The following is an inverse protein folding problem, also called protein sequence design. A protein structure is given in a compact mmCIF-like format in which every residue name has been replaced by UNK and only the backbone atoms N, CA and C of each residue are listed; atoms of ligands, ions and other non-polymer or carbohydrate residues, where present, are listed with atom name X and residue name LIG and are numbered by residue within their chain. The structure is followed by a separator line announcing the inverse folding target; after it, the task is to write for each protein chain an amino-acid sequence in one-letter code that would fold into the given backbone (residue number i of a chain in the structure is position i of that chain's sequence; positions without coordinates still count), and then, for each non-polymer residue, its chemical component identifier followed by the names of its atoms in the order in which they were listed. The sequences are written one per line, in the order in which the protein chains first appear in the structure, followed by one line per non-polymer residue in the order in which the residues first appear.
data_IF_688694569717
#
_entry.id   IF_688694569717
#
_cell.length_a   1.000
_cell.length_b   1.000
_cell.length_c   1.000
_cell.angle_alpha   90.00
_cell.angle_beta   90.00
_cell.angle_gamma   90.00
#
_symmetry.space_group_name_H-M   'P 1'
#
loop_
_entity.id
_entity.type
_entity.pdbx_description
1 polymer ?
#
# COMPACT_ATOMS: atom_id res chain seq x y z
N UNK A 1 20.83 -27.84 -40.73
CA UNK A 1 20.71 -27.20 -39.70
C UNK A 1 19.79 -27.09 -39.81
N UNK A 2 18.62 -27.83 -39.34
CA UNK A 2 16.78 -27.72 -39.98
C UNK A 2 16.56 -26.68 -39.01
N UNK A 3 15.12 -26.44 -39.82
CA UNK A 3 14.56 -25.54 -38.96
C UNK A 3 13.53 -25.31 -37.93
N UNK A 4 13.61 -24.54 -36.75
CA UNK A 4 13.19 -24.64 -35.65
C UNK A 4 11.75 -24.94 -35.51
N UNK A 5 11.19 -25.46 -34.53
CA UNK A 5 9.38 -26.27 -34.62
C UNK A 5 9.24 -24.77 -34.64
N UNK A 6 7.77 -24.80 -35.60
CA UNK A 6 6.49 -23.61 -35.12
C UNK A 6 6.39 -24.10 -33.89
N UNK A 7 6.29 -22.98 -32.75
CA UNK A 7 5.44 -23.22 -31.35
C UNK A 7 3.68 -23.18 -31.75
N UNK A 8 3.58 -23.82 -31.16
CA UNK A 8 1.84 -24.10 -31.07
C UNK A 8 0.97 -23.17 -30.57
N UNK A 9 0.02 -23.37 -31.32
CA UNK A 9 -1.00 -22.02 -30.88
C UNK A 9 -0.98 -21.49 -29.78
N UNK A 10 -1.18 -22.76 -28.43
CA UNK A 10 -1.04 -22.19 -26.79
C UNK A 10 -0.01 -21.81 -26.66
N UNK A 11 1.58 -21.87 -27.11
CA UNK A 11 2.66 -21.18 -26.90
C UNK A 11 2.87 -19.26 -27.47
N UNK A 12 1.66 -19.41 -28.86
CA UNK A 12 1.53 -17.99 -29.34
C UNK A 12 0.94 -17.32 -28.11
N UNK A 13 -0.12 -17.89 -27.49
CA UNK A 13 -1.26 -17.34 -26.58
C UNK A 13 -0.04 -16.87 -25.25
N UNK A 14 0.65 -17.97 -24.53
CA UNK A 14 1.28 -17.13 -23.25
C UNK A 14 2.24 -16.46 -24.09
N UNK A 15 2.81 -16.24 -25.32
CA UNK A 15 3.48 -14.99 -25.44
C UNK A 15 3.34 -14.22 -25.71
N UNK A 16 1.45 -13.88 -26.23
CA UNK A 16 1.17 -12.44 -26.32
C UNK A 16 0.02 -12.27 -25.55
N UNK A 17 0.48 -12.62 -24.23
CA UNK A 17 0.42 -11.95 -22.77
C UNK A 17 1.66 -11.07 -22.15
N UNK A 18 2.51 -10.68 -23.00
CA UNK A 18 3.43 -10.30 -22.98
C UNK A 18 3.01 -8.98 -23.93
N UNK A 19 2.34 -7.88 -23.66
CA UNK A 19 2.05 -6.31 -24.42
C UNK A 19 2.93 -5.66 -22.95
N UNK A 20 3.44 -4.83 -23.26
CA UNK A 20 4.10 -3.60 -22.36
C UNK A 20 3.26 -3.15 -21.70
N UNK A 21 3.14 -3.27 -20.32
CA UNK A 21 2.13 -2.17 -19.16
C UNK A 21 2.04 -3.15 -17.96
N UNK A 22 2.14 -4.60 -17.94
CA UNK A 22 2.29 -4.93 -16.12
C UNK A 22 3.21 -5.03 -15.93
N UNK A 23 4.03 -4.18 -14.82
CA UNK A 23 4.50 -4.55 -13.96
C UNK A 23 4.35 -5.73 -13.20
N UNK A 24 5.90 -5.77 -12.50
CA UNK A 24 5.66 -7.29 -11.22
C UNK A 24 4.88 -6.84 -10.21
N UNK A 25 3.78 -7.42 -9.73
CA UNK A 25 2.81 -6.82 -8.61
C UNK A 25 3.42 -8.02 -7.35
N UNK A 26 4.15 -7.29 -6.58
CA UNK A 26 4.51 -7.62 -5.30
C UNK A 26 3.45 -7.01 -4.22
N UNK A 27 4.31 -8.04 -2.79
CA UNK A 27 3.64 -7.58 -1.72
C UNK A 27 2.24 -7.71 -1.35
N UNK A 28 1.97 -9.34 -2.07
CA UNK A 28 0.10 -9.32 -1.80
C UNK A 28 0.21 -9.65 -0.87
N UNK A 29 -1.27 -9.15 -0.08
CA UNK A 29 -2.37 -9.84 1.03
C UNK A 29 -3.28 -9.97 0.62
N UNK A 30 -3.52 -10.87 1.60
CA UNK A 30 -5.29 -11.20 1.29
C UNK A 30 -6.23 -9.77 2.16
N UNK A 31 -7.71 -9.89 1.52
CA UNK A 31 -8.62 -8.80 1.47
C UNK A 31 -9.46 -9.95 2.17
N UNK A 32 -9.69 -11.83 1.82
CA UNK A 32 -10.57 -12.10 1.70
C UNK A 32 -11.78 -12.49 0.56
N UNK A 33 -12.31 -12.93 0.89
CA UNK A 33 -13.93 -12.64 -0.30
C UNK A 33 -15.05 -11.79 -0.09
N UNK A 34 -14.62 -10.55 -0.96
CA UNK A 34 -15.11 -9.24 -1.18
C UNK A 34 -16.85 -9.45 -1.69
N UNK A 35 -16.57 -10.39 -2.95
CA UNK A 35 -18.09 -9.91 -3.90
C UNK A 35 -19.06 -11.17 -3.89
N UNK A 36 -19.25 -11.81 -2.79
CA UNK A 36 -19.70 -12.85 -2.60
C UNK A 36 -19.65 -13.93 -3.33
N UNK A 37 -18.88 -14.35 -4.61
CA UNK A 37 -18.73 -15.22 -5.14
C UNK A 37 -17.55 -16.45 -4.70
N UNK A 38 -17.03 -16.35 -3.77
CA UNK A 38 -16.07 -17.61 -3.34
C UNK A 38 -14.80 -17.83 -3.59
N UNK A 39 -14.76 -16.23 -4.54
CA UNK A 39 -13.12 -15.90 -4.80
C UNK A 39 -12.24 -15.18 -3.76
N UNK A 40 -11.42 -15.74 -3.46
CA UNK A 40 -10.39 -14.77 -2.86
C UNK A 40 -9.82 -13.22 -3.58
N UNK A 41 -9.69 -12.60 -2.87
CA UNK A 41 -9.68 -10.64 -3.49
C UNK A 41 -8.34 -10.91 -2.77
N UNK A 42 -7.09 -10.03 -3.19
CA UNK A 42 -5.69 -9.74 -2.90
C UNK A 42 -5.49 -8.13 -3.24
N UNK A 43 -4.77 -7.44 -2.43
CA UNK A 43 -4.32 -6.39 -3.00
C UNK A 43 -2.49 -6.22 -3.03
N UNK A 44 -2.06 -5.91 -4.03
CA UNK A 44 -0.70 -5.44 -4.30
C UNK A 44 -0.06 -4.39 -4.60
N UNK A 45 1.26 -4.41 -4.94
CA UNK A 45 1.79 -3.29 -5.34
C UNK A 45 2.16 -3.73 -6.47
N UNK A 46 1.85 -3.46 -7.84
CA UNK A 46 2.47 -3.11 -9.61
C UNK A 46 3.33 -2.22 -9.56
N UNK A 47 4.47 -2.25 -9.55
CA UNK A 47 5.46 -1.38 -10.43
C UNK A 47 5.19 -0.63 -11.40
N UNK A 48 5.70 0.00 -11.55
CA UNK A 48 5.65 1.58 -12.51
C UNK A 48 6.56 1.64 -13.26
N UNK A 49 6.68 2.45 -14.71
CA UNK A 49 8.23 2.76 -15.40
C UNK A 49 8.23 3.98 -14.41
N UNK A 50 9.66 4.51 -14.04
CA UNK A 50 10.31 6.33 -13.42
C UNK A 50 9.83 6.19 -12.22
N UNK A 51 10.05 4.78 -11.09
CA UNK A 51 10.33 5.11 -10.13
C UNK A 51 8.03 5.65 -9.43
N UNK A 52 7.90 5.03 -9.44
CA UNK A 52 6.11 4.76 -9.46
C UNK A 52 5.63 3.45 -9.30
N UNK A 53 4.55 3.55 -9.14
CA UNK A 53 3.67 1.96 -8.36
C UNK A 53 1.97 2.76 -8.42
N UNK A 54 1.32 1.51 -8.50
CA UNK A 54 -0.45 1.33 -8.40
C UNK A 54 -0.76 0.47 -7.02
N UNK A 55 -0.84 0.65 -6.11
CA UNK A 55 -2.30 -0.34 -5.35
C UNK A 55 -3.02 -1.01 -6.95
N UNK A 56 -3.03 -2.49 -6.54
CA UNK A 56 -3.72 -3.11 -7.47
C UNK A 56 -4.88 -4.51 -6.73
N UNK A 57 -6.13 -4.21 -7.05
CA UNK A 57 -6.89 -5.21 -6.28
C UNK A 57 -7.19 -6.41 -7.31
N UNK A 58 -7.24 -7.54 -6.74
CA UNK A 58 -6.75 -8.85 -7.87
C UNK A 58 -7.74 -9.98 -7.22
N UNK A 59 -8.32 -11.10 -8.42
CA UNK A 59 -9.34 -11.44 -7.25
C UNK A 59 -8.96 -13.04 -8.45
N UNK A 60 -8.57 -14.16 -8.05
CA UNK A 60 -8.06 -15.35 -8.46
C UNK A 60 -9.36 -16.08 -8.91
N UNK A 61 -9.32 -16.93 -10.12
CA UNK A 61 -10.83 -17.42 -10.26
C UNK A 61 -10.65 -18.98 -10.27
N UNK A 62 -11.61 -19.26 -10.60
CA UNK A 62 -11.30 -20.96 -10.53
C UNK A 62 -10.51 -21.64 -11.30
N UNK A 63 -9.72 -20.92 -12.22
CA UNK A 63 -8.54 -21.57 -13.28
C UNK A 63 -7.74 -21.12 -12.83
N UNK A 64 -7.47 -20.14 -12.02
CA UNK A 64 -6.38 -19.57 -11.59
C UNK A 64 -5.85 -18.15 -12.37
N UNK A 65 -7.07 -17.96 -13.55
CA UNK A 65 -7.13 -16.47 -13.91
C UNK A 65 -7.23 -15.49 -13.14
N UNK A 66 -6.44 -14.49 -12.95
CA UNK A 66 -5.69 -13.29 -12.13
C UNK A 66 -6.82 -11.96 -13.10
N UNK A 67 -8.01 -11.72 -12.56
CA UNK A 67 -8.92 -10.41 -12.82
C UNK A 67 -8.32 -8.76 -11.79
N UNK A 68 -7.97 -7.86 -12.72
CA UNK A 68 -7.97 -7.02 -11.50
C UNK A 68 -9.00 -5.93 -11.68
N UNK A 69 -9.76 -5.95 -10.22
CA UNK A 69 -11.22 -5.46 -10.16
C UNK A 69 -10.84 -3.74 -9.79
N UNK A 70 -10.02 -3.45 -9.21
CA UNK A 70 -9.24 -2.01 -8.78
C UNK A 70 -7.83 -1.59 -9.02
N UNK A 71 -7.51 -0.09 -9.20
CA UNK A 71 -6.24 -0.12 -9.34
C UNK A 71 -6.28 1.26 -8.83
N UNK A 72 -5.01 1.93 -7.79
CA UNK A 72 -4.99 2.60 -7.54
C UNK A 72 -3.58 3.47 -8.04
N UNK A 73 -3.20 4.44 -8.97
CA UNK A 73 -2.02 4.68 -9.11
C UNK A 73 -1.30 5.84 -7.94
N UNK A 74 -0.49 6.19 -7.57
CA UNK A 74 0.61 7.25 -6.97
C UNK A 74 -0.21 8.51 -7.59
N UNK A 75 -0.53 9.49 -6.49
CA UNK A 75 -0.45 10.82 -6.75
C UNK A 75 -0.04 11.42 -8.11
N UNK A 76 -0.38 11.97 -9.37
CA UNK A 76 0.62 12.29 -9.97
C UNK A 76 1.42 13.16 -10.55
N UNK A 77 1.10 14.48 -8.75
CA UNK A 77 1.85 15.44 -8.65
C UNK A 77 3.07 14.39 -7.78
N UNK A 78 3.07 13.40 -7.72
CA UNK A 78 4.12 12.69 -6.52
C UNK A 78 5.19 11.86 -7.18
N UNK A 79 6.47 11.72 -7.26
CA UNK A 79 7.58 10.79 -7.45
C UNK A 79 7.74 10.13 -6.16
N UNK A 80 7.35 8.95 -6.34
CA UNK A 80 7.47 7.50 -5.45
C UNK A 80 6.84 6.44 -5.39
N UNK A 81 6.68 5.39 -4.38
CA UNK A 81 6.53 4.01 -4.89
C UNK A 81 5.12 4.04 -3.45
N UNK A 82 4.14 3.08 -3.89
CA UNK A 82 3.76 2.16 -2.54
C UNK A 82 5.10 1.23 -1.94
N UNK A 83 5.22 1.11 -0.69
CA UNK A 83 5.93 0.21 -0.39
C UNK A 83 5.41 -0.81 0.50
N UNK A 84 4.32 -0.58 1.64
CA UNK A 84 3.74 -1.47 2.01
C UNK A 84 2.40 -0.77 2.12
N UNK A 85 1.30 -1.67 3.15
CA UNK A 85 -0.04 -1.53 3.21
C UNK A 85 -0.31 -2.16 4.12
N UNK A 86 -1.73 -2.53 4.87
CA UNK A 86 -2.01 -3.35 5.40
C UNK A 86 -3.50 -3.16 5.16
N UNK A 87 -4.24 -4.20 5.39
CA UNK A 87 -5.80 -4.85 5.41
C UNK A 87 -6.47 -4.90 6.65
N UNK A 88 -7.38 -3.64 7.26
CA UNK A 88 -7.73 -3.68 8.34
C UNK A 88 -9.47 -3.09 8.97
N UNK A 89 -10.17 -3.37 9.74
CA UNK A 89 -11.28 -2.97 9.55
C UNK A 89 -10.98 -1.40 10.61
N UNK A 90 -10.50 -0.42 10.50
CA UNK A 90 -11.00 0.52 10.70
C UNK A 90 -11.57 1.05 11.92
N UNK A 91 -12.97 1.06 11.09
CA UNK A 91 -14.31 2.38 11.72
C UNK A 91 -15.72 0.90 12.24
N UNK A 92 -14.51 0.11 12.47
CA UNK A 92 -15.33 -1.18 13.07
C UNK A 92 -16.78 -1.61 12.47
N UNK A 93 -16.78 -1.23 11.41
CA UNK A 93 -18.11 -1.56 10.48
C UNK A 93 -18.32 -2.48 9.87
N UNK A 94 -17.23 -3.56 9.57
CA UNK A 94 -16.91 -5.41 9.41
C UNK A 94 -16.61 -5.35 7.75
N UNK A 95 -16.72 -4.03 7.63
CA UNK A 95 -15.74 -4.14 5.75
C UNK A 95 -14.05 -3.78 5.87
N UNK A 96 -13.35 -4.09 5.23
CA UNK A 96 -11.69 -3.78 5.04
C UNK A 96 -11.95 -2.62 4.70
N UNK A 97 -10.76 -1.68 5.01
CA UNK A 97 -9.54 -0.87 4.68
C UNK A 97 -8.55 -1.39 4.25
N UNK A 98 -7.72 -1.07 3.16
CA UNK A 98 -6.67 -0.27 2.19
C UNK A 98 -5.85 0.91 3.10
N UNK A 99 -4.89 0.08 4.08
CA UNK A 99 -4.40 1.35 4.53
C UNK A 99 -2.63 1.46 4.29
N UNK A 100 -2.40 2.31 3.02
CA UNK A 100 -1.48 2.10 2.10
C UNK A 100 -0.37 2.91 2.75
N UNK A 101 1.03 3.12 2.57
CA UNK A 101 2.11 4.14 2.66
C UNK A 101 2.89 3.94 1.78
N UNK A 102 3.20 5.11 1.20
CA UNK A 102 4.27 5.63 0.58
C UNK A 102 5.20 5.84 0.36
N UNK A 103 6.70 5.80 -0.10
CA UNK A 103 8.11 6.71 -0.11
C UNK A 103 7.80 7.55 -1.07
N UNK A 104 7.62 8.98 -0.65
CA UNK A 104 7.47 9.96 -1.85
C UNK A 104 8.92 10.55 -1.65
N UNK A 105 9.60 10.67 -2.82
CA UNK A 105 11.23 11.44 -3.12
C UNK A 105 10.73 12.40 -3.57
N UNK A 106 9.84 13.34 -4.41
CA UNK A 106 9.64 14.58 -4.87
C UNK A 106 8.29 14.33 -4.87
N UNK A 107 7.55 15.49 -4.64
CA UNK A 107 6.57 16.70 -4.99
C UNK A 107 6.36 17.83 -5.83
N UNK A 108 5.65 17.88 -7.25
CA UNK A 108 5.56 19.16 -7.98
C UNK A 108 4.31 20.00 -7.20
N UNK A 109 3.77 19.52 -6.18
CA UNK A 109 3.09 20.64 -5.31
C UNK A 109 3.69 20.96 -4.49
N UNK A 110 3.65 22.52 -4.33
CA UNK A 110 4.24 23.43 -3.46
C UNK A 110 2.78 23.87 -2.72
N UNK A 111 1.84 23.43 -1.72
CA UNK A 111 0.91 23.50 -1.97
C UNK A 111 0.60 22.75 -0.91
N UNK A 112 1.14 21.98 -0.30
CA UNK A 112 0.94 20.11 1.10
C UNK A 112 2.18 20.24 1.18
N UNK A 113 2.71 20.70 2.48
CA UNK A 113 3.92 20.24 3.40
C UNK A 113 3.01 20.17 4.83
N UNK A 114 2.80 19.22 5.57
CA UNK A 114 3.76 17.75 4.81
C UNK A 114 2.57 17.66 3.96
N UNK A 115 3.25 16.61 2.64
CA UNK A 115 3.12 15.77 1.57
C UNK A 115 2.78 14.44 2.30
N UNK A 116 0.99 14.12 2.22
CA UNK A 116 0.02 12.84 2.10
C UNK A 116 0.77 11.46 2.10
N UNK A 117 1.36 10.73 3.31
CA UNK A 117 2.41 9.66 2.81
C UNK A 117 1.25 8.66 3.04
N UNK A 118 0.39 8.40 3.99
CA UNK A 118 -0.54 7.53 4.33
C UNK A 118 -1.91 7.48 3.61
N UNK A 119 -2.14 6.49 3.28
CA UNK A 119 -3.76 6.43 2.21
C UNK A 119 -4.84 5.32 2.68
N UNK A 120 -5.75 5.92 3.12
CA UNK A 120 -7.03 5.25 3.02
C UNK A 120 -8.07 4.20 2.09
N UNK A 121 -8.26 4.02 2.23
CA UNK A 121 -9.33 3.28 0.79
C UNK A 121 -10.41 2.29 1.76
N UNK A 122 -11.34 2.77 2.15
CA UNK A 122 -12.68 2.63 2.63
C UNK A 122 -12.77 1.20 1.29
N UNK A 123 -13.57 0.01 1.80
CA UNK A 123 -14.80 -0.37 0.64
C UNK A 123 -16.31 -0.30 1.21
N UNK A 124 -16.96 0.34 -0.05
CA UNK A 124 -17.96 0.59 0.06
C UNK A 124 -19.29 -0.85 0.02
N UNK A 125 -18.95 -1.87 0.10
CA UNK A 125 -19.61 -3.05 -0.48
C UNK A 125 -19.47 -3.44 -1.80
N UNK A 126 -19.45 -2.72 -2.50
CA UNK A 126 -18.88 -3.25 -3.98
C UNK A 126 -17.41 -2.76 -4.54
N UNK A 127 -17.18 -1.81 -4.33
CA UNK A 127 -15.85 -1.11 -5.18
C UNK A 127 -14.92 -0.38 -4.21
N UNK A 128 -13.35 -0.70 -3.81
CA UNK A 128 -12.99 0.67 -3.49
C UNK A 128 -12.87 2.18 -4.13
N UNK A 129 -12.97 3.20 -3.63
CA UNK A 129 -13.48 4.35 -4.05
C UNK A 129 -11.88 4.86 -5.05
N UNK A 130 -12.53 5.76 -6.32
CA UNK A 130 -11.08 5.73 -6.92
C UNK A 130 -10.35 7.33 -6.25
N UNK A 131 -10.46 7.49 -5.30
CA UNK A 131 -9.99 8.56 -4.62
C UNK A 131 -10.09 7.56 -2.96
N UNK A 132 -8.63 8.09 -2.52
CA UNK A 132 -8.62 7.73 -0.64
C UNK A 132 -10.00 8.33 -0.31
N UNK A 133 -10.76 7.54 0.62
CA UNK A 133 -11.34 8.03 2.33
C UNK A 133 -10.55 8.84 2.76
N UNK A 134 -9.49 8.56 3.06
CA UNK A 134 -8.91 9.60 4.12
C UNK A 134 -7.54 9.28 3.59
N UNK A 135 -6.66 10.68 3.70
CA UNK A 135 -4.84 10.56 3.88
C UNK A 135 -4.21 11.38 4.67
N UNK A 136 -3.45 10.86 5.16
CA UNK A 136 -2.51 11.71 6.38
C UNK A 136 -0.48 11.95 5.95
N UNK A 137 -0.39 12.81 6.30
CA UNK A 137 0.83 13.14 6.26
C UNK A 137 1.63 13.86 7.86
N UNK A 138 2.63 13.47 8.20
CA UNK A 138 3.68 14.09 9.07
C UNK A 138 4.93 13.80 8.34
N UNK A 139 5.39 15.34 9.00
CA UNK A 139 6.61 15.97 8.47
C UNK A 139 7.37 16.80 9.52
N UNK A 140 8.53 16.29 10.27
CA UNK A 140 9.33 16.86 11.10
C UNK A 140 10.36 17.64 10.85
N UNK A 141 10.80 17.61 9.71
CA UNK A 141 11.45 17.98 9.40
C UNK A 141 11.55 18.85 7.83
N UNK A 142 11.71 20.05 7.77
CA UNK A 142 11.11 21.22 6.60
C UNK A 142 12.46 20.29 5.41
N UNK A 143 11.51 20.43 4.06
CA UNK A 143 12.34 19.76 3.18
C UNK A 143 12.64 18.54 2.88
N UNK A 144 13.16 18.02 4.06
CA UNK A 144 13.15 16.21 3.85
C UNK A 144 11.53 15.63 3.52
N UNK A 145 11.28 15.10 2.76
CA UNK A 145 10.22 14.26 2.58
C UNK A 145 10.20 12.63 3.49
N UNK A 146 9.63 12.30 4.44
CA UNK A 146 8.97 11.54 5.20
C UNK A 146 9.75 9.96 4.24
N UNK A 147 10.33 8.79 4.62
CA UNK A 147 10.37 7.91 3.98
C UNK A 147 9.71 6.88 5.19
N UNK A 148 8.39 6.28 5.04
CA UNK A 148 7.73 5.39 5.42
C UNK A 148 8.02 3.57 4.88
N UNK A 149 8.44 3.01 5.30
CA UNK A 149 8.61 1.75 4.78
C UNK A 149 8.02 0.36 4.64
N UNK A 150 7.71 0.02 6.27
CA UNK A 150 6.48 -1.00 6.59
C UNK A 150 5.77 -0.26 7.61
N UNK A 151 4.66 -1.18 7.25
CA UNK A 151 3.49 -0.21 8.21
C UNK A 151 2.36 -1.66 9.04
N UNK A 152 2.44 -1.98 10.04
CA UNK A 152 1.99 -3.19 10.67
C UNK A 152 0.68 -2.78 11.59
N UNK A 153 -0.68 -2.99 11.62
CA UNK A 153 -1.43 -2.65 12.36
C UNK A 153 -1.64 -3.84 13.57
N UNK A 154 -2.11 -2.97 14.93
CA UNK A 154 -1.87 -3.97 16.28
C UNK A 154 -3.13 -2.88 16.91
N UNK A 155 -3.15 -3.61 18.17
CA UNK A 155 -3.75 -2.52 19.23
C UNK A 155 -2.57 -2.60 20.66
N UNK A 156 -1.97 -2.05 20.63
CA UNK A 156 -0.68 -2.63 21.50
C UNK A 156 -0.93 -2.25 22.76
N UNK A 157 -1.91 -0.85 22.92
CA UNK A 157 -1.96 -0.57 24.42
C UNK A 157 -3.55 -0.88 24.71
N UNK A 158 -4.15 -1.68 23.94
CA UNK A 158 -5.46 -2.31 24.65
C UNK A 158 -6.80 -1.44 24.79
N UNK A 159 -6.71 -0.21 24.03
CA UNK A 159 -7.71 0.54 24.37
C UNK A 159 -8.73 0.21 22.83
N UNK A 160 -9.09 -0.80 22.14
CA UNK A 160 -9.79 -0.82 21.21
C UNK A 160 -9.72 -0.17 19.85
N UNK A 161 -9.11 0.42 19.91
CA UNK A 161 -8.60 1.49 18.52
C UNK A 161 -7.69 0.75 17.78
N UNK A 162 -6.79 0.93 16.95
CA UNK A 162 -5.71 0.33 15.38
C UNK A 162 -5.32 1.31 15.64
N UNK A 163 -3.96 1.22 16.23
CA UNK A 163 -2.73 1.90 15.70
C UNK A 163 -1.80 0.96 14.51
N UNK A 164 -1.52 1.98 14.06
CA UNK A 164 -0.29 1.33 12.89
C UNK A 164 1.40 1.38 13.32
N UNK A 165 2.25 0.72 14.02
CA UNK A 165 3.44 0.66 13.73
C UNK A 165 4.06 0.89 12.69
N UNK A 166 4.60 1.71 12.17
CA UNK A 166 5.53 2.37 11.06
C UNK A 166 6.61 2.33 11.03
N UNK A 167 7.91 1.83 10.41
CA UNK A 167 9.15 2.38 10.01
C UNK A 167 9.41 2.88 9.23
N UNK A 168 10.54 4.20 9.32
CA UNK A 168 10.92 5.36 8.73
C UNK A 168 12.44 4.50 8.33
N UNK A 169 12.46 5.31 7.05
CA UNK A 169 14.42 4.80 6.61
C UNK A 169 15.13 6.42 6.68
N UNK A 170 16.19 6.28 6.41
CA UNK A 170 17.22 7.46 5.95
C UNK A 170 16.43 8.41 5.09
N UNK A 171 16.47 9.74 5.15
CA UNK A 171 17.49 10.60 5.87
C UNK A 171 17.19 10.20 7.47
N UNK A 172 15.98 10.23 7.78
CA UNK A 172 15.10 10.41 8.84
C UNK A 172 14.76 9.02 9.55
N UNK A 173 15.62 8.18 10.06
CA UNK A 173 14.90 6.92 10.74
C UNK A 173 14.22 6.87 11.74
N UNK A 174 13.12 6.69 11.96
CA UNK A 174 12.20 6.67 13.13
C UNK A 174 11.56 5.40 13.13
N UNK A 175 10.89 4.98 14.23
CA UNK A 175 9.43 3.75 14.06
C UNK A 175 8.52 5.28 14.69
N UNK A 176 7.26 5.18 13.84
CA UNK A 176 6.15 5.92 14.54
C UNK A 176 4.97 4.43 14.78
N UNK A 177 3.95 5.45 16.02
CA UNK A 177 3.14 4.52 16.45
C UNK A 177 1.72 5.41 16.38
N UNK A 178 0.92 5.17 15.52
CA UNK A 178 -0.44 6.19 14.75
C UNK A 178 -1.57 5.69 15.11
N UNK A 179 -2.08 6.49 16.29
CA UNK A 179 -3.45 5.68 16.33
C UNK A 179 -4.54 6.61 15.46
N UNK A 180 -5.26 5.40 14.61
CA UNK A 180 -6.58 6.05 14.43
C UNK A 180 -7.67 6.26 15.01
N UNK A 181 -9.22 6.63 15.11
CA UNK A 181 -10.36 7.16 15.98
C UNK A 181 -11.05 7.75 15.16
N UNK A 182 -12.59 7.56 15.32
CA UNK A 182 -13.39 7.94 14.85
C UNK A 182 -13.79 7.21 13.61
N UNK A 183 -14.28 7.95 12.67
CA UNK A 183 -15.11 8.05 11.36
C UNK A 183 -14.41 8.64 10.47
N UNK A 184 -14.78 8.10 8.93
CA UNK A 184 -13.99 8.59 7.50
C UNK A 184 -14.68 9.96 7.54
N UNK A 185 -15.74 10.57 8.28
CA UNK A 185 -16.68 11.92 8.25
C UNK A 185 -15.78 12.46 8.88
N UNK A 186 -14.91 12.18 10.50
CA UNK A 186 -14.06 12.93 11.18
C UNK A 186 -13.10 12.36 11.40
N UNK A 187 -12.10 12.23 10.77
CA UNK A 187 -11.14 11.06 10.51
C UNK A 187 -9.88 11.76 11.47
N UNK A 188 -9.48 11.00 12.90
CA UNK A 188 -9.07 11.25 13.99
C UNK A 188 -7.73 10.39 13.60
N UNK A 189 -6.53 11.20 14.42
CA UNK A 189 -4.81 10.57 13.87
C UNK A 189 -3.91 11.21 15.10
N UNK A 190 -3.61 10.76 15.73
CA UNK A 190 -2.77 10.86 16.84
C UNK A 190 -1.46 9.97 17.15
N UNK A 191 -0.57 11.08 16.93
CA UNK A 191 0.85 10.30 17.18
C UNK A 191 1.04 10.27 18.48
N UNK A 192 1.30 8.65 18.81
CA UNK A 192 1.40 8.09 20.22
C UNK A 192 3.39 8.31 20.43
N UNK A 193 3.59 7.56 19.42
CA UNK A 193 4.95 7.55 18.86
C UNK A 193 6.05 7.91 18.36
N UNK A 194 6.94 8.78 18.22
CA UNK A 194 7.38 9.03 16.95
C UNK A 194 8.91 9.74 17.04
N UNK A 195 10.11 8.57 17.55
CA UNK A 195 11.36 8.33 17.70
C UNK A 195 12.07 7.26 17.22
N UNK A 196 13.59 7.29 17.03
CA UNK A 196 14.60 6.15 16.59
C UNK A 196 14.37 5.45 18.15
N UNK A 197 13.82 4.16 18.42
CA UNK A 197 14.28 3.82 19.86
C UNK A 197 15.74 3.55 20.38
N UNK A 198 16.92 4.02 20.98
CA UNK A 198 17.95 4.17 21.47
C UNK A 198 18.62 2.40 21.11
N UNK A 199 17.82 1.17 21.36
CA UNK A 199 17.81 0.01 20.98
C UNK A 199 18.62 -0.36 19.73
N UNK A 200 17.89 0.37 19.06
CA UNK A 200 18.03 0.58 16.91
C UNK A 200 19.10 1.29 16.77
N UNK A 201 19.56 2.26 17.67
CA UNK A 201 20.49 3.40 17.43
C UNK A 201 21.73 2.77 17.59
N UNK A 202 21.94 1.37 17.96
CA UNK A 202 23.20 0.62 17.96
C UNK A 202 23.16 -0.40 16.96
N UNK A 203 22.19 -0.26 15.49
CA UNK A 203 22.88 -0.72 14.53
C UNK A 203 22.17 -1.70 13.93
N UNK A 204 20.86 -2.16 15.16
CA UNK A 204 19.72 -3.13 14.39
C UNK A 204 18.48 -2.40 13.70
N UNK A 205 18.59 -2.82 12.35
CA UNK A 205 17.24 -2.64 11.64
C UNK A 205 15.98 -3.07 12.25
N UNK A 206 14.98 -2.15 12.20
CA UNK A 206 13.80 -2.23 12.92
C UNK A 206 12.54 -3.31 12.95
N UNK A 207 12.95 -4.12 11.59
CA UNK A 207 12.14 -5.01 11.08
C UNK A 207 13.03 -6.15 10.65
N UNK A 208 14.26 -6.94 10.76
CA UNK A 208 14.70 -7.95 10.28
C UNK A 208 14.19 -9.10 10.70
N UNK A 209 13.03 -9.76 11.08
CA UNK A 209 12.30 -10.64 11.22
C UNK A 209 12.35 -11.96 9.79
#
# INVERSE_FOLDING_TARGET
FGVPPSLSAVEYELIQYNQPAQGIISGLKSVGELAGNGHEAMVGVRARDGFNSDLVLIEIGDRGEMEVLWTYPLPKNYLGEWVDFTISDLDHNGRPEIVAISNIVSSSSRLKNPVDWLFVFEWDGAKFPDKPTTSWGYQDTEGIFPRPNQIIPGDPDADGLTEFIISFTSPVPRVMILEFSGDFATPGWTIEYYQLPDILASGLKPFAL
#
